data_IF_123645186970
#
_entry.id   IF_123645186970
#
_cell.length_a   1.000
_cell.length_b   1.000
_cell.length_c   1.000
_cell.angle_alpha   90.00
_cell.angle_beta   90.00
_cell.angle_gamma   90.00
#
_symmetry.space_group_name_H-M   'P 1'
#
loop_
_entity.id
_entity.type
_entity.pdbx_description
1 polymer ?
#
# COMPACT_ATOMS: atom_id res chain seq x y z
N UNK A 1 2.90 29.60 -6.60
CA UNK A 1 2.43 29.38 -5.05
C UNK A 1 2.62 27.92 -5.45
N UNK A 2 3.17 27.51 -4.06
CA UNK A 2 3.16 26.13 -3.56
C UNK A 2 1.80 25.88 -3.77
N UNK A 3 1.83 24.26 -3.84
CA UNK A 3 0.76 23.47 -3.64
C UNK A 3 0.56 23.03 -2.62
N UNK A 4 -0.39 23.07 -1.63
CA UNK A 4 -0.95 23.48 -0.57
C UNK A 4 -1.50 21.83 -0.45
N UNK A 5 -1.15 21.11 0.29
CA UNK A 5 -1.33 19.43 0.97
C UNK A 5 -1.39 18.73 1.97
N UNK A 6 -2.46 18.34 2.21
CA UNK A 6 -3.13 17.41 3.52
C UNK A 6 -2.55 16.09 3.32
N UNK A 7 -1.54 15.35 4.35
CA UNK A 7 -1.09 14.13 4.26
C UNK A 7 -2.00 13.25 5.71
N UNK A 8 -2.82 12.45 5.23
CA UNK A 8 -3.87 12.00 5.87
C UNK A 8 -3.44 10.43 6.42
N UNK A 9 -2.51 10.34 7.45
CA UNK A 9 -1.80 9.31 8.22
C UNK A 9 -0.52 9.16 8.23
N UNK A 10 -0.03 9.47 9.76
CA UNK A 10 1.41 10.23 10.16
C UNK A 10 2.18 8.82 10.27
N UNK A 11 1.70 7.39 9.48
CA UNK A 11 2.37 5.90 9.09
C UNK A 11 4.15 6.24 8.77
N UNK A 12 4.72 5.41 8.66
CA UNK A 12 6.00 5.35 8.18
C UNK A 12 5.94 6.07 6.85
N UNK A 13 5.06 5.10 5.98
CA UNK A 13 5.34 5.50 4.10
C UNK A 13 4.13 7.39 4.32
N UNK A 14 3.23 7.85 5.10
CA UNK A 14 2.32 9.16 4.96
C UNK A 14 3.64 9.78 5.46
N UNK A 15 4.48 9.58 6.71
CA UNK A 15 5.30 10.69 7.03
C UNK A 15 6.41 11.11 6.00
N UNK A 16 6.79 9.58 5.31
CA UNK A 16 7.95 10.35 4.81
C UNK A 16 7.45 10.87 2.97
N UNK A 17 6.33 10.57 2.39
CA UNK A 17 5.85 11.14 1.12
C UNK A 17 5.35 12.36 1.72
N UNK A 18 5.12 13.03 3.14
CA UNK A 18 4.30 14.53 3.43
C UNK A 18 6.05 14.87 3.51
N UNK A 19 6.99 14.80 3.87
CA UNK A 19 8.48 15.04 4.00
C UNK A 19 8.84 15.54 2.83
N UNK A 20 8.76 14.22 1.59
CA UNK A 20 9.18 14.42 0.73
C UNK A 20 8.60 15.60 -0.26
N UNK A 21 7.01 16.00 -0.15
CA UNK A 21 6.30 16.90 -0.92
C UNK A 21 6.90 18.11 0.17
N UNK A 22 7.04 18.68 1.16
CA UNK A 22 7.85 19.51 1.81
C UNK A 22 9.10 20.10 1.05
N UNK A 23 9.87 19.09 1.03
CA UNK A 23 11.35 19.25 0.41
C UNK A 23 11.12 19.58 -1.34
N UNK A 24 9.98 18.84 -1.80
CA UNK A 24 9.24 19.91 -3.12
C UNK A 24 9.28 21.22 -2.77
N UNK A 25 8.71 21.65 -1.96
CA UNK A 25 8.34 23.08 -1.89
C UNK A 25 6.76 22.95 -1.80
N UNK A 26 6.31 22.43 -1.69
CA UNK A 26 4.70 22.09 -0.95
C UNK A 26 4.42 22.53 0.40
N UNK A 27 3.17 23.33 0.59
CA UNK A 27 2.75 23.76 1.43
C UNK A 27 2.25 22.66 2.40
N UNK A 28 2.78 21.63 3.23
CA UNK A 28 2.34 20.01 3.39
C UNK A 28 1.81 20.09 5.41
N UNK A 29 0.25 19.89 5.13
CA UNK A 29 0.01 19.49 6.36
C UNK A 29 -0.57 17.43 6.76
N UNK A 30 0.49 17.54 7.61
CA UNK A 30 0.39 16.08 8.24
C UNK A 30 -0.87 15.64 9.39
N UNK A 31 -1.86 15.01 9.23
CA UNK A 31 -2.92 14.73 9.76
C UNK A 31 -2.41 13.41 10.67
N UNK A 32 -2.31 13.17 12.20
CA UNK A 32 -2.66 12.08 12.81
C UNK A 32 -3.76 12.25 13.92
N UNK A 33 -3.96 10.93 14.25
CA UNK A 33 -5.28 10.85 15.03
C UNK A 33 -4.41 11.29 16.78
N UNK A 34 -3.69 10.56 16.68
CA UNK A 34 -2.74 10.42 18.03
C UNK A 34 -2.31 11.74 18.04
N UNK A 35 -3.12 12.25 19.41
CA UNK A 35 -2.24 13.81 19.82
C UNK A 35 -0.42 13.81 20.37
N UNK A 36 -0.42 12.56 20.50
CA UNK A 36 0.95 12.16 21.63
C UNK A 36 2.22 12.41 20.16
N UNK A 37 1.59 11.86 18.94
CA UNK A 37 2.50 11.85 17.98
C UNK A 37 2.91 13.29 17.22
N UNK A 38 1.74 13.83 17.20
CA UNK A 38 1.89 15.20 16.34
C UNK A 38 2.48 15.93 17.08
N UNK A 39 2.54 16.04 18.88
CA UNK A 39 3.46 16.73 19.60
C UNK A 39 4.74 16.57 19.15
N UNK A 40 4.88 15.12 18.92
CA UNK A 40 6.58 14.53 18.57
C UNK A 40 6.94 15.60 17.44
N UNK A 41 6.32 15.33 16.15
CA UNK A 41 5.97 16.03 14.77
C UNK A 41 6.71 17.55 15.22
N UNK A 42 5.72 17.44 15.79
CA UNK A 42 6.03 19.30 15.72
C UNK A 42 7.26 20.11 16.64
N UNK A 43 7.42 19.36 17.88
CA UNK A 43 8.56 19.32 19.02
C UNK A 43 9.56 18.92 18.53
N UNK A 44 9.82 17.71 18.48
CA UNK A 44 11.28 17.62 17.76
C UNK A 44 11.21 17.63 16.70
N UNK A 45 10.53 17.17 15.77
CA UNK A 45 10.62 16.96 14.47
C UNK A 45 10.88 15.48 13.92
N UNK A 46 10.37 14.81 15.05
CA UNK A 46 10.69 13.09 14.76
C UNK A 46 9.38 12.46 14.59
N UNK A 47 9.49 11.21 14.54
CA UNK A 47 8.60 9.93 14.36
C UNK A 47 8.62 9.17 14.99
N UNK A 48 9.42 8.54 16.12
CA UNK A 48 10.37 7.54 16.35
C UNK A 48 10.01 6.13 16.27
N UNK A 49 8.47 6.41 16.51
CA UNK A 49 7.65 4.91 16.45
C UNK A 49 7.55 4.55 14.65
N UNK A 50 7.69 5.18 14.10
CA UNK A 50 7.63 4.86 12.48
C UNK A 50 8.75 4.74 11.72
N UNK A 51 9.62 6.13 12.20
CA UNK A 51 11.04 5.66 10.95
C UNK A 51 12.27 6.79 12.23
N UNK A 52 13.01 5.57 12.72
CA UNK A 52 14.13 5.83 13.73
C UNK A 52 15.24 6.35 12.61
N UNK A 53 15.72 7.15 13.59
CA UNK A 53 16.48 8.24 13.23
C UNK A 53 16.97 9.17 12.07
N UNK A 54 15.49 9.86 12.07
CA UNK A 54 15.67 11.07 11.24
C UNK A 54 14.74 11.73 11.71
N UNK A 55 15.17 13.07 11.45
CA UNK A 55 14.62 14.39 11.76
C UNK A 55 14.08 14.90 10.53
N UNK A 56 12.58 15.60 10.88
CA UNK A 56 12.01 16.27 9.37
C UNK A 56 12.71 17.56 9.78
N UNK A 57 12.02 18.03 8.63
CA UNK A 57 12.09 19.41 8.39
C UNK A 57 11.08 20.20 9.12
N UNK A 58 11.65 21.61 9.52
CA UNK A 58 10.87 22.67 10.63
C UNK A 58 9.84 23.27 10.10
N UNK A 59 9.74 23.08 8.92
CA UNK A 59 8.17 23.43 7.71
C UNK A 59 7.07 22.47 7.83
N UNK A 60 7.91 21.15 8.33
CA UNK A 60 6.07 20.19 8.05
C UNK A 60 5.83 20.19 9.41
N UNK A 61 4.41 20.67 9.08
CA UNK A 61 3.69 21.06 10.39
C UNK A 61 2.60 19.60 10.33
N UNK A 62 2.55 19.03 11.79
CA UNK A 62 1.15 18.55 11.91
C UNK A 62 0.37 18.55 13.10
N UNK A 63 -0.79 17.95 12.42
CA UNK A 63 -2.29 18.21 12.68
C UNK A 63 -3.41 17.09 13.57
N UNK A 64 -3.79 17.28 14.35
CA UNK A 64 -4.84 16.24 14.60
C UNK A 64 -6.66 16.04 14.62
N UNK A 65 -6.44 18.13 14.09
CA UNK A 65 -7.69 18.22 13.88
C UNK A 65 -7.66 18.49 12.28
N UNK A 66 -8.41 17.05 11.44
CA UNK A 66 -8.81 16.94 10.23
C UNK A 66 -9.05 18.09 9.72
N UNK A 67 -10.27 19.04 10.41
CA UNK A 67 -10.72 19.84 9.44
C UNK A 67 -9.17 20.86 9.05
N UNK A 68 -8.88 21.62 10.35
CA UNK A 68 -7.46 22.13 10.17
C UNK A 68 -6.62 21.61 8.71
N UNK A 69 -6.31 20.21 8.77
CA UNK A 69 -5.40 19.36 7.83
C UNK A 69 -5.87 19.71 6.63
N UNK A 70 -7.19 19.96 5.59
CA UNK A 70 -7.90 20.01 4.84
C UNK A 70 -7.78 21.26 4.54
N UNK A 71 -8.47 22.07 5.10
CA UNK A 71 -8.49 23.83 4.61
C UNK A 71 -7.88 24.11 3.53
N UNK A 72 -8.26 24.61 2.42
CA UNK A 72 -8.08 25.08 1.80
C UNK A 72 -6.67 24.50 0.29
N UNK A 73 -6.66 23.36 0.80
CA UNK A 73 -5.75 22.45 0.39
C UNK A 73 -6.17 21.99 -0.92
N UNK A 74 -4.97 21.96 -2.15
CA UNK A 74 -4.99 21.47 -3.52
C UNK A 74 -5.33 19.98 -3.72
N UNK A 75 -4.76 19.24 -2.94
CA UNK A 75 -4.57 17.83 -3.05
C UNK A 75 -4.57 17.45 -1.26
N UNK A 76 -5.23 16.23 -1.59
CA UNK A 76 -5.53 15.10 -0.17
C UNK A 76 -4.88 13.72 -0.53
N UNK A 77 -3.62 13.35 0.00
CA UNK A 77 -3.32 12.13 0.21
C UNK A 77 -3.38 11.19 1.69
N UNK A 78 -4.02 10.49 0.95
CA UNK A 78 -4.50 9.10 1.99
C UNK A 78 -3.55 8.31 1.99
N UNK A 79 -2.88 8.12 3.25
CA UNK A 79 -2.33 6.87 3.78
C UNK A 79 -2.43 6.31 4.92
N UNK A 80 -3.56 6.07 5.35
CA UNK A 80 -3.95 5.74 6.52
C UNK A 80 -4.30 4.12 6.31
N UNK A 81 -4.44 3.18 7.10
CA UNK A 81 -4.55 1.62 6.94
C UNK A 81 -5.56 1.31 5.96
N UNK A 82 -5.77 0.52 4.96
CA UNK A 82 -6.83 -0.33 4.44
C UNK A 82 -8.40 -0.05 4.68
N UNK A 83 -8.17 -0.60 6.12
CA UNK A 83 -9.89 -0.89 6.83
C UNK A 83 -10.25 0.49 7.22
N UNK A 84 -9.45 1.28 7.19
CA UNK A 84 -9.95 2.98 7.68
C UNK A 84 -10.12 4.12 6.97
N UNK A 85 -9.69 3.38 5.81
CA UNK A 85 -9.72 4.54 4.76
C UNK A 85 -11.60 5.00 4.40
N UNK A 86 -12.32 4.06 4.60
CA UNK A 86 -13.90 4.86 4.54
C UNK A 86 -14.44 5.22 5.26
N UNK A 87 -13.81 5.36 7.05
CA UNK A 87 -14.00 5.77 7.69
C UNK A 87 -13.45 7.71 7.61
N UNK A 88 -12.32 7.38 7.46
CA UNK A 88 -11.54 9.12 7.35
C UNK A 88 -12.13 9.66 5.74
N UNK A 89 -12.47 8.90 4.89
CA UNK A 89 -13.04 9.51 3.92
C UNK A 89 -14.38 9.87 4.13
N UNK A 90 -15.47 9.83 4.92
CA UNK A 90 -16.74 10.13 5.22
C UNK A 90 -16.23 11.23 5.78
N UNK A 91 -15.28 11.41 6.80
CA UNK A 91 -15.50 12.95 7.61
C UNK A 91 -14.77 13.63 6.62
N UNK A 92 -13.83 13.35 6.03
CA UNK A 92 -13.24 14.41 4.35
C UNK A 92 -14.62 14.68 3.75
N UNK A 93 -14.91 14.23 3.30
CA UNK A 93 -16.45 14.32 2.77
C UNK A 93 -17.35 15.53 2.95
N UNK A 94 -17.45 15.13 4.51
CA UNK A 94 -18.68 15.98 5.56
C UNK A 94 -18.11 17.55 4.99
N UNK A 95 -16.89 17.61 5.37
CA UNK A 95 -15.65 19.01 5.94
C UNK A 95 -15.72 19.50 3.88
N UNK A 96 -15.48 18.95 3.30
CA UNK A 96 -15.17 19.22 2.12
C UNK A 96 -16.60 19.39 1.45
N UNK A 97 -18.00 19.10 1.63
CA UNK A 97 -19.20 19.57 1.51
C UNK A 97 -19.47 20.87 1.85
N UNK A 98 -19.48 20.91 3.34
CA UNK A 98 -19.42 22.04 4.02
C UNK A 98 -18.47 23.41 3.88
N UNK A 99 -17.63 23.15 3.29
CA UNK A 99 -16.92 24.30 2.21
C UNK A 99 -17.02 24.38 0.84
N UNK A 100 -17.66 23.32 -0.11
CA UNK A 100 -17.63 23.71 -1.33
C UNK A 100 -16.25 23.73 -2.32
N UNK A 101 -15.41 22.59 -1.44
CA UNK A 101 -14.18 22.76 -1.63
C UNK A 101 -14.30 21.68 -3.26
N UNK A 102 -12.92 22.04 -3.77
CA UNK A 102 -13.02 20.71 -5.00
C UNK A 102 -11.28 20.52 -4.95
N UNK A 103 -11.02 19.09 -4.73
CA UNK A 103 -9.61 18.77 -4.40
C UNK A 103 -8.86 17.53 -5.60
N UNK A 104 -7.61 17.86 -5.92
CA UNK A 104 -7.29 15.89 -6.37
C UNK A 104 -7.09 15.40 -4.84
N UNK A 105 -7.20 14.02 -4.97
CA UNK A 105 -7.29 12.83 -4.07
C UNK A 105 -5.96 11.80 -4.93
N UNK A 106 -5.43 11.78 -3.65
CA UNK A 106 -4.22 10.55 -4.19
C UNK A 106 -4.20 10.07 -2.78
N UNK A 107 -4.52 8.29 -3.28
CA UNK A 107 -3.94 7.40 -2.00
C UNK A 107 -2.64 6.88 -2.12
N UNK A 108 -1.73 6.29 -1.64
CA UNK A 108 -0.66 5.37 -1.14
C UNK A 108 -0.88 4.40 -0.17
N UNK A 109 -2.28 4.03 -0.04
CA UNK A 109 -2.61 2.73 0.85
C UNK A 109 -2.22 1.77 0.04
N UNK A 110 -1.76 0.26 0.24
CA UNK A 110 -2.13 -0.75 -0.39
C UNK A 110 -2.29 -1.94 0.25
N UNK A 111 -4.10 -1.87 -0.42
CA UNK A 111 -4.67 -2.98 0.24
C UNK A 111 -6.12 -3.11 -0.45
N UNK A 112 -7.16 -4.12 0.25
CA UNK A 112 -8.09 -3.83 -0.62
C UNK A 112 -9.38 -3.86 0.88
N UNK A 113 -10.35 -3.59 0.53
CA UNK A 113 -11.62 -3.03 1.99
C UNK A 113 -11.84 -4.40 2.21
N UNK A 114 -11.67 -5.23 3.40
CA UNK A 114 -12.77 -6.64 3.69
C UNK A 114 -13.55 -7.01 3.41
N UNK A 115 -14.64 -6.07 3.34
CA UNK A 115 -16.45 -6.01 4.08
C UNK A 115 -16.77 -6.35 2.52
N UNK A 116 -16.71 -5.37 1.65
CA UNK A 116 -17.01 -5.26 0.28
C UNK A 116 -15.82 -5.28 -1.00
N UNK A 117 -14.59 -5.82 -0.39
CA UNK A 117 -13.96 -6.39 -1.49
C UNK A 117 -13.33 -5.14 -2.35
N UNK A 118 -14.02 -3.57 -2.08
CA UNK A 118 -13.60 -2.79 -3.04
C UNK A 118 -11.97 -2.13 -3.32
N UNK A 119 -11.15 -1.85 -4.13
CA UNK A 119 -10.17 -1.25 -4.25
C UNK A 119 -10.15 0.30 -3.54
N UNK A 120 -9.16 0.65 -3.30
CA UNK A 120 -9.25 2.23 -2.42
C UNK A 120 -9.61 2.95 -3.06
N UNK A 121 -9.46 3.43 -4.70
CA UNK A 121 -10.26 4.06 -5.67
C UNK A 121 -11.78 4.41 -5.14
N UNK A 122 -12.40 3.23 -5.57
CA UNK A 122 -13.51 2.52 -5.56
C UNK A 122 -14.49 2.92 -3.87
N UNK A 123 -14.00 3.04 -2.69
CA UNK A 123 -14.03 3.39 -2.22
C UNK A 123 -13.88 5.18 -1.16
N UNK A 124 -12.95 5.72 -2.25
CA UNK A 124 -12.89 6.70 -2.09
C UNK A 124 -14.01 7.11 -2.70
N UNK A 125 -14.20 6.66 -3.89
CA UNK A 125 -15.33 7.44 -5.07
C UNK A 125 -16.80 7.20 -4.66
N UNK A 126 -17.16 6.47 -3.55
CA UNK A 126 -18.44 6.37 -2.92
C UNK A 126 -18.61 7.42 -1.61
N UNK A 127 -17.05 7.41 -0.78
CA UNK A 127 -17.37 8.24 -0.11
C UNK A 127 -17.72 9.86 -0.70
N UNK A 128 -16.59 10.38 -1.57
CA UNK A 128 -16.40 11.35 -1.56
C UNK A 128 -17.12 12.15 -2.80
N UNK A 129 -18.59 12.43 -2.70
CA UNK A 129 -19.15 13.02 -3.63
C UNK A 129 -18.24 14.09 -4.97
N UNK A 130 -18.55 13.59 -6.50
CA UNK A 130 -18.04 14.20 -8.00
C UNK A 130 -17.64 15.09 -7.80
N UNK A 131 -18.40 16.57 -7.25
CA UNK A 131 -18.48 17.98 -7.11
C UNK A 131 -17.63 18.21 -6.21
N UNK A 132 -16.93 17.30 -5.26
CA UNK A 132 -15.71 17.77 -3.93
C UNK A 132 -14.76 16.86 -4.58
N UNK A 133 -14.55 16.36 -5.65
CA UNK A 133 -13.08 15.88 -6.28
C UNK A 133 -13.12 16.27 -7.78
N UNK A 134 -11.44 16.35 -8.21
CA UNK A 134 -11.34 16.51 -9.12
C UNK A 134 -11.14 15.59 -10.03
N UNK A 135 -9.90 14.78 -9.36
CA UNK A 135 -9.39 12.90 -9.90
C UNK A 135 -9.15 12.53 -8.50
N UNK A 136 -8.89 10.83 -8.93
CA UNK A 136 -8.76 10.21 -7.96
C UNK A 136 -7.57 9.36 -8.34
N UNK A 137 -6.38 9.04 -7.69
CA UNK A 137 -5.41 9.01 -8.71
C UNK A 137 -4.54 7.89 -7.20
N UNK A 138 -4.11 6.77 -7.41
CA UNK A 138 -3.09 5.66 -6.61
C UNK A 138 -1.51 5.92 -7.11
N UNK A 139 -0.85 6.06 -5.98
CA UNK A 139 0.62 6.13 -5.82
C UNK A 139 1.28 4.92 -5.62
N UNK A 140 1.47 4.07 -6.56
CA UNK A 140 2.68 2.89 -5.87
C UNK A 140 3.61 2.64 -6.39
N UNK A 141 4.83 1.16 -6.03
CA UNK A 141 5.55 1.18 -6.36
C UNK A 141 6.81 0.38 -5.61
N UNK A 142 7.80 0.05 -5.90
CA UNK A 142 8.92 -0.17 -4.82
C UNK A 142 9.37 0.67 -4.10
N UNK A 143 9.45 1.06 -2.78
CA UNK A 143 9.21 2.34 -2.02
C UNK A 143 8.80 2.14 -0.52
N UNK A 144 10.35 1.84 0.40
CA UNK A 144 10.49 1.41 1.41
C UNK A 144 10.50 2.80 2.06
N UNK A 145 9.53 2.73 3.12
CA UNK A 145 10.28 4.60 3.85
C UNK A 145 11.52 4.82 4.30
N UNK A 146 11.96 3.54 4.95
CA UNK A 146 13.73 4.03 5.50
C UNK A 146 14.78 4.44 4.63
N UNK A 147 14.75 3.94 3.35
CA UNK A 147 14.85 3.85 2.01
C UNK A 147 14.95 5.26 1.33
N UNK A 148 13.75 5.58 1.42
CA UNK A 148 13.39 6.71 0.50
C UNK A 148 13.77 8.25 1.79
N UNK A 149 13.93 8.28 3.18
CA UNK A 149 14.30 9.27 3.76
C UNK A 149 15.94 9.20 3.93
N UNK A 150 16.66 8.57 3.09
CA UNK A 150 17.72 8.72 2.98
C UNK A 150 17.99 8.65 1.78
N UNK A 151 17.38 8.86 0.94
CA UNK A 151 17.47 9.38 -0.65
C UNK A 151 17.92 9.01 -1.18
N UNK A 152 18.17 7.27 -1.00
CA UNK A 152 17.73 6.13 -1.98
C UNK A 152 16.90 6.51 -3.03
N UNK A 153 17.76 6.13 -4.48
CA UNK A 153 17.08 6.10 -5.80
C UNK A 153 15.39 5.27 -5.83
N UNK A 154 14.58 6.13 -5.68
CA UNK A 154 13.23 5.74 -5.66
C UNK A 154 12.35 6.09 -7.00
N UNK A 155 11.86 4.60 -7.58
CA UNK A 155 11.06 4.82 -8.36
C UNK A 155 9.71 4.36 -8.11
N UNK A 156 8.42 5.34 -8.65
CA UNK A 156 6.94 4.51 -8.41
C UNK A 156 6.34 5.13 -9.39
N UNK A 157 4.95 4.54 -9.66
CA UNK A 157 3.75 4.77 -10.58
C UNK A 157 2.85 5.67 -10.39
N UNK A 158 2.51 6.31 -10.85
CA UNK A 158 0.94 7.33 -10.39
C UNK A 158 0.07 6.68 -11.60
N UNK A 159 -0.97 6.34 -11.09
CA UNK A 159 -2.29 5.86 -12.02
C UNK A 159 -3.28 6.97 -12.04
N UNK A 160 -3.66 7.23 -12.69
CA UNK A 160 -5.43 8.06 -12.39
C UNK A 160 -6.32 8.12 -14.17
N UNK A 161 -7.45 8.45 -13.70
CA UNK A 161 -8.45 8.35 -14.66
C UNK A 161 -8.38 9.68 -15.98
N UNK A 162 -7.28 10.42 -15.32
CA UNK A 162 -7.18 11.96 -15.54
C UNK A 162 -5.54 11.85 -16.04
N UNK A 163 -5.64 12.41 -17.43
CA UNK A 163 -4.10 12.02 -17.64
C UNK A 163 -3.14 13.46 -17.15
N UNK A 164 -4.27 14.70 -17.20
CA UNK A 164 -4.01 15.65 -16.67
C UNK A 164 -3.39 15.61 -15.02
N UNK A 165 -4.61 14.90 -14.35
CA UNK A 165 -4.06 14.42 -12.61
C UNK A 165 -2.64 13.96 -12.29
N UNK A 166 -2.80 12.57 -13.67
CA UNK A 166 -1.10 12.12 -13.42
C UNK A 166 -0.51 12.88 -13.46
N UNK A 167 -0.18 14.10 -14.39
CA UNK A 167 1.19 14.63 -14.85
C UNK A 167 1.13 15.70 -13.71
N UNK A 168 0.22 16.29 -13.32
CA UNK A 168 0.37 17.28 -11.77
C UNK A 168 0.72 16.95 -10.86
N UNK A 169 0.53 15.49 -10.55
CA UNK A 169 0.84 14.81 -9.05
C UNK A 169 2.29 13.96 -9.54
N UNK A 170 2.84 13.99 -10.78
CA UNK A 170 3.95 13.19 -10.92
C UNK A 170 4.67 14.42 -10.82
N UNK A 171 4.47 15.79 -11.04
CA UNK A 171 5.61 16.82 -10.85
C UNK A 171 5.20 16.94 -9.08
N UNK A 172 4.78 17.04 -8.28
CA UNK A 172 4.31 17.10 -7.24
C UNK A 172 5.22 16.30 -6.54
N UNK A 173 5.60 15.18 -6.81
CA UNK A 173 6.29 14.40 -6.03
C UNK A 173 7.87 14.11 -6.74
N UNK A 174 7.96 13.97 -7.61
CA UNK A 174 9.48 14.47 -8.64
C UNK A 174 10.68 15.37 -8.13
N UNK A 175 11.74 14.20 -7.63
CA UNK A 175 13.12 15.14 -7.42
C UNK A 175 14.21 14.25 -8.37
N UNK A 176 15.38 14.96 -7.37
CA UNK A 176 16.83 13.90 -7.98
C UNK A 176 16.93 12.86 -7.83
N UNK A 177 16.24 12.12 -6.46
CA UNK A 177 16.34 10.86 -6.05
C UNK A 177 14.69 9.98 -6.30
N UNK A 178 13.62 11.13 -6.16
CA UNK A 178 12.41 10.17 -6.69
C UNK A 178 12.10 10.21 -7.74
N UNK A 179 11.29 9.24 -8.52
CA UNK A 179 11.28 9.72 -9.94
C UNK A 179 9.79 8.84 -10.18
N UNK A 180 8.98 9.36 -10.76
CA UNK A 180 7.25 9.23 -10.82
C UNK A 180 6.69 8.93 -12.24
N UNK A 181 6.57 7.63 -12.48
CA UNK A 181 5.89 7.30 -14.13
C UNK A 181 4.33 7.43 -14.26
N UNK A 182 3.60 7.72 -15.19
CA UNK A 182 2.16 7.78 -15.42
C UNK A 182 1.65 6.81 -15.76
N UNK A 183 0.73 6.70 -15.27
CA UNK A 183 -0.28 5.45 -15.66
C UNK A 183 -1.90 5.16 -16.08
N UNK A 184 -2.46 4.68 -16.49
CA UNK A 184 -4.18 5.29 -17.29
C UNK A 184 -4.52 4.02 -16.22
N UNK A 185 -3.91 2.67 -15.97
CA UNK A 185 -3.97 1.85 -15.14
C UNK A 185 -4.27 1.81 -13.99
N UNK A 186 -4.98 2.19 -13.54
CA UNK A 186 -5.59 2.51 -11.44
C UNK A 186 -5.96 1.17 -11.30
N UNK A 187 -6.61 0.38 -12.00
CA UNK A 187 -7.15 -1.18 -11.63
C UNK A 187 -5.55 -1.80 -11.56
N UNK A 188 -4.93 -1.94 -12.40
CA UNK A 188 -3.55 -2.92 -11.97
C UNK A 188 -2.71 -2.69 -10.83
N UNK A 189 -2.38 -0.92 -11.55
CA UNK A 189 -1.45 -0.30 -9.76
C UNK A 189 -1.91 -0.45 -8.48
N UNK A 190 -3.82 -0.68 -8.48
CA UNK A 190 -4.31 -1.32 -7.23
C UNK A 190 -4.21 -2.68 -6.97
N UNK A 191 -4.65 -3.13 -7.30
CA UNK A 191 -3.86 -4.50 -7.31
C UNK A 191 -2.74 -5.04 -7.10
N UNK A 192 -1.58 -4.93 -8.01
CA UNK A 192 -0.45 -4.94 -7.74
C UNK A 192 0.31 -4.96 -6.72
N UNK A 193 -0.01 -3.60 -5.78
CA UNK A 193 0.15 -2.86 -4.84
C UNK A 193 -0.69 -3.72 -3.44
N UNK A 194 -1.72 -3.86 -3.50
CA UNK A 194 -2.29 -4.62 -2.34
C UNK A 194 -2.01 -6.18 -2.72
N UNK A 195 -1.87 -7.33 -3.46
CA UNK A 195 -1.71 -8.18 -3.39
C UNK A 195 -0.07 -8.94 -3.36
N UNK A 196 0.80 -7.95 -3.61
CA UNK A 196 2.48 -8.50 -3.34
C UNK A 196 1.97 -8.46 -2.00
N UNK A 197 1.63 -7.73 -1.23
CA UNK A 197 1.84 -8.25 0.23
C UNK A 197 1.57 -9.46 1.12
N UNK A 198 0.53 -10.56 0.24
CA UNK A 198 0.07 -11.50 -0.02
C UNK A 198 1.73 -12.61 0.33
N UNK A 199 2.51 -12.41 -1.20
CA UNK A 199 3.26 -12.86 -1.99
C UNK A 199 4.51 -12.44 -0.78
N UNK A 200 4.57 -11.21 -0.32
CA UNK A 200 5.50 -11.21 0.94
C UNK A 200 5.70 -11.97 2.44
N UNK A 201 4.18 -12.50 2.63
CA UNK A 201 3.93 -13.05 3.73
C UNK A 201 4.49 -14.55 3.28
N UNK A 202 4.00 -15.21 1.91
CA UNK A 202 4.69 -16.28 1.72
C UNK A 202 6.29 -16.60 1.59
N UNK A 203 7.18 -15.76 1.27
CA UNK A 203 8.22 -15.62 1.30
C UNK A 203 9.09 -15.35 2.77
N UNK A 204 8.21 -14.26 3.45
CA UNK A 204 8.75 -14.17 5.02
C UNK A 204 8.56 -16.17 5.26
N UNK A 205 7.32 -17.05 5.23
CA UNK A 205 7.33 -18.16 5.63
C UNK A 205 8.28 -19.13 5.22
N UNK A 206 8.68 -19.02 3.66
CA UNK A 206 9.33 -20.14 3.34
C UNK A 206 10.75 -19.79 3.83
N UNK A 207 11.27 -17.98 4.27
CA UNK A 207 12.62 -18.09 4.57
C UNK A 207 12.43 -18.67 6.64
N UNK A 208 11.32 -18.29 6.83
CA UNK A 208 11.15 -19.44 9.20
C UNK A 208 11.27 -20.37 8.74
N UNK A 209 10.74 -21.02 7.63
CA UNK A 209 11.01 -22.49 7.54
C UNK A 209 12.59 -23.48 7.11
N UNK A 210 13.29 -22.24 6.83
CA UNK A 210 14.63 -22.59 5.77
C UNK A 210 14.77 -22.45 5.13
N UNK A 211 13.78 -22.20 3.72
CA UNK A 211 13.99 -22.27 2.33
C UNK A 211 14.82 -21.38 1.89
N UNK A 212 15.58 -21.59 0.82
CA UNK A 212 16.43 -20.98 -0.08
C UNK A 212 16.01 -19.92 -1.11
N UNK A 213 16.95 -18.96 -1.47
CA UNK A 213 16.57 -18.55 -3.03
C UNK A 213 15.97 -19.04 -4.31
N UNK A 214 15.75 -20.55 -4.46
CA UNK A 214 14.87 -21.16 -5.37
C UNK A 214 13.53 -21.00 -5.07
N UNK A 215 13.38 -21.26 -4.02
CA UNK A 215 11.91 -21.37 -3.51
C UNK A 215 11.15 -19.91 -3.38
N UNK A 216 11.83 -18.74 -2.79
CA UNK A 216 11.65 -17.48 -3.25
C UNK A 216 11.14 -16.71 -4.38
N UNK A 217 12.37 -17.25 -5.42
CA UNK A 217 12.18 -16.64 -6.70
C UNK A 217 11.50 -17.27 -7.36
N UNK A 218 10.76 -18.71 -7.03
CA UNK A 218 9.57 -19.14 -7.63
C UNK A 218 8.36 -18.80 -7.22
N UNK A 219 8.43 -18.30 -5.90
CA UNK A 219 6.92 -17.86 -5.18
C UNK A 219 6.56 -16.74 -6.12
N UNK A 220 7.82 -16.08 -5.68
CA UNK A 220 7.52 -14.22 -6.34
C UNK A 220 7.09 -14.23 -8.08
N UNK A 221 7.88 -15.31 -9.02
CA UNK A 221 7.69 -15.41 -10.20
C UNK A 221 5.91 -15.78 -10.47
N UNK A 222 5.73 -17.15 -9.47
CA UNK A 222 4.09 -17.49 -9.57
C UNK A 222 2.78 -16.93 -9.29
N UNK A 223 3.51 -16.24 -7.83
CA UNK A 223 3.10 -14.88 -7.56
C UNK A 223 1.99 -13.92 -8.19
N UNK A 224 3.42 -13.47 -8.79
CA UNK A 224 3.01 -12.40 -9.35
C UNK A 224 1.96 -12.78 -10.68
N UNK A 225 2.34 -13.77 -11.47
CA UNK A 225 1.20 -14.31 -12.23
C UNK A 225 0.12 -14.40 -11.83
N UNK A 226 -0.31 -14.95 -10.52
CA UNK A 226 -2.26 -14.81 -9.80
C UNK A 226 -2.01 -13.35 -9.49
N UNK A 227 -1.52 -12.57 -9.00
CA UNK A 227 -1.40 -11.36 -9.34
C UNK A 227 -2.30 -11.05 -10.72
N UNK A 228 -1.61 -10.91 -11.77
CA UNK A 228 -1.87 -10.58 -13.01
C UNK A 228 -2.97 -11.52 -13.72
N UNK A 229 -3.03 -12.74 -13.41
CA UNK A 229 -4.99 -13.00 -13.98
C UNK A 229 -5.90 -12.41 -13.05
N UNK A 230 -6.25 -12.74 -11.72
CA UNK A 230 -6.19 -11.91 -11.15
C UNK A 230 -7.08 -10.17 -11.63
N UNK A 231 -5.76 -9.51 -11.16
CA UNK A 231 -5.86 -8.21 -12.29
C UNK A 231 -6.82 -8.05 -13.45
N UNK A 232 -6.25 -8.68 -14.56
CA UNK A 232 -6.62 -8.88 -15.65
C UNK A 232 -8.31 -9.30 -15.75
N UNK A 233 -8.53 -10.10 -14.82
CA UNK A 233 -10.45 -10.65 -14.63
C UNK A 233 -11.17 -9.50 -14.06
N UNK A 234 -10.29 -8.19 -13.89
CA UNK A 234 -10.93 -6.55 -13.27
C UNK A 234 -10.86 -6.03 -14.46
N UNK A 235 -10.07 -6.22 -15.55
CA UNK A 235 -9.64 -5.27 -16.88
C UNK A 235 -8.33 -4.32 -16.30
N UNK A 236 -7.69 -5.03 -15.87
CA UNK A 236 -6.19 -4.46 -15.72
C UNK A 236 -5.67 -4.22 -17.10
N UNK A 237 -4.33 -3.75 -17.32
CA UNK A 237 -3.45 -4.33 -18.39
C UNK A 237 -1.99 -5.24 -17.64
N UNK A 238 -1.95 -6.03 -18.24
CA UNK A 238 -1.45 -7.50 -18.14
C UNK A 238 0.07 -7.23 -17.86
N UNK A 239 0.55 -5.76 -18.82
CA UNK A 239 2.08 -5.14 -18.66
C UNK A 239 2.18 -4.09 -17.68
N UNK A 240 1.24 -4.06 -16.36
CA UNK A 240 1.13 -3.30 -15.32
C UNK A 240 2.29 -3.70 -14.26
N UNK A 241 1.73 -5.16 -14.25
CA UNK A 241 1.99 -5.88 -13.55
C UNK A 241 3.83 -6.93 -13.47
N UNK A 242 4.33 -6.25 -14.63
CA UNK A 242 5.90 -6.84 -14.85
C UNK A 242 6.75 -5.06 -14.39
N UNK A 243 5.56 -4.30 -14.28
CA UNK A 243 6.74 -2.52 -14.24
C UNK A 243 6.45 -2.69 -12.26
N UNK A 244 6.63 -1.21 -12.13
CA UNK A 244 7.32 -0.70 -10.74
C UNK A 244 6.05 -1.22 -9.55
N UNK A 245 5.09 -0.91 -10.19
CA UNK A 245 3.37 -1.43 -8.73
C UNK A 245 3.57 -3.50 -9.06
N UNK A 246 4.17 -3.98 -9.41
CA UNK A 246 4.08 -5.67 -9.84
C UNK A 246 5.23 -6.08 -9.49
N UNK A 247 6.30 -6.68 -10.69
CA UNK A 247 7.35 -7.15 -9.93
C UNK A 247 7.98 -6.05 -9.27
N UNK A 248 8.26 -4.96 -9.79
CA UNK A 248 9.18 -4.04 -8.70
C UNK A 248 8.99 -3.80 -7.50
N UNK A 249 7.52 -3.53 -6.48
CA UNK A 249 7.21 -3.62 -5.68
C UNK A 249 7.30 -4.97 -4.73
N UNK A 250 7.09 -6.60 -5.54
CA UNK A 250 6.99 -7.83 -4.79
C UNK A 250 8.41 -7.84 -4.52
N UNK A 251 9.35 -7.54 -5.73
CA UNK A 251 10.80 -7.56 -4.97
C UNK A 251 11.30 -7.06 -4.08
N UNK A 252 11.45 -5.69 -4.01
CA UNK A 252 11.44 -5.31 -2.72
C UNK A 252 10.64 -5.52 -1.63
N UNK A 253 9.74 -5.67 -1.60
CA UNK A 253 8.86 -6.22 -0.01
C UNK A 253 8.71 -7.48 0.54
N UNK A 254 9.12 -8.61 -0.70
CA UNK A 254 9.45 -10.18 -0.31
C UNK A 254 10.64 -10.05 -0.14
N UNK A 255 11.97 -9.48 -0.63
CA UNK A 255 13.19 -9.23 0.27
C UNK A 255 13.56 -8.73 1.29
N UNK A 256 12.77 -7.62 1.82
CA UNK A 256 13.30 -6.79 2.65
C UNK A 256 12.95 -7.06 4.16
N UNK A 257 13.73 -7.51 5.05
CA UNK A 257 13.42 -7.64 6.41
C UNK A 257 12.71 -6.26 6.96
N UNK A 258 12.71 -5.01 6.44
CA UNK A 258 11.64 -3.71 6.81
C UNK A 258 9.92 -4.12 6.27
N UNK A 259 10.08 -4.92 5.46
CA UNK A 259 8.52 -5.50 5.22
C UNK A 259 7.90 -6.18 6.64
N UNK A 260 6.86 -5.72 7.02
CA UNK A 260 6.13 -6.20 7.87
C UNK A 260 5.37 -7.46 7.64
N UNK A 261 4.92 -7.93 6.16
CA UNK A 261 4.19 -8.43 6.26
C UNK A 261 5.67 -9.71 5.55
N UNK A 262 6.32 -9.13 5.25
CA UNK A 262 7.80 -10.53 5.61
C UNK A 262 7.85 -11.13 6.90
N UNK A 263 8.10 -10.35 7.71
CA UNK A 263 8.61 -10.26 9.20
C UNK A 263 7.37 -11.01 9.66
N UNK A 264 6.22 -10.70 9.73
CA UNK A 264 4.94 -11.60 9.91
C UNK A 264 4.64 -13.58 9.18
N UNK A 265 5.05 -13.44 8.20
CA UNK A 265 5.52 -14.73 7.66
C UNK A 265 6.64 -15.19 7.68
N UNK A 266 7.68 -14.80 8.22
CA UNK A 266 8.73 -15.38 9.20
C UNK A 266 8.45 -15.70 10.05
N UNK A 267 8.08 -14.80 11.38
CA UNK A 267 7.41 -15.79 12.44
C UNK A 267 6.38 -16.91 12.42
N UNK A 268 5.79 -16.74 11.39
CA UNK A 268 4.53 -17.76 10.98
C UNK A 268 5.48 -19.10 10.58
N UNK A 269 6.41 -18.90 9.79
CA UNK A 269 7.28 -19.99 9.06
C UNK A 269 8.27 -20.76 10.48
N UNK A 270 8.59 -20.17 11.36
CA UNK A 270 9.35 -20.01 12.54
C UNK A 270 8.19 -21.29 13.56
N UNK A 271 6.86 -20.95 13.23
CA UNK A 271 5.84 -21.68 14.13
C UNK A 271 4.94 -21.31 15.00
N UNK A 272 5.50 -19.70 15.15
CA UNK A 272 4.26 -19.01 16.06
C UNK A 272 2.96 -18.73 15.38
N UNK A 273 2.03 -19.09 16.20
CA UNK A 273 0.72 -18.55 15.82
C UNK A 273 0.32 -17.25 15.11
N UNK A 274 -0.86 -17.22 14.26
CA UNK A 274 -1.19 -15.58 13.60
C UNK A 274 -1.69 -14.81 15.05
N UNK A 275 -2.04 -14.82 15.85
CA UNK A 275 -2.34 -14.22 17.14
C UNK A 275 -1.37 -14.00 18.07
N UNK A 276 -0.43 -14.63 18.05
CA UNK A 276 1.11 -13.94 18.72
C UNK A 276 1.66 -13.17 17.79
N UNK A 277 2.26 -13.22 16.53
CA UNK A 277 2.09 -12.36 15.36
C UNK A 277 1.74 -11.23 15.67
N UNK A 278 0.13 -11.29 15.29
CA UNK A 278 -0.50 -10.02 15.16
C UNK A 278 -0.39 -9.00 16.24
N UNK A 279 -0.28 -9.56 17.74
CA UNK A 279 -0.26 -8.98 19.18
C UNK A 279 1.34 -8.67 19.50
N UNK A 280 2.24 -9.38 18.36
CA UNK A 280 3.85 -8.85 18.71
C UNK A 280 4.22 -7.97 17.91
N UNK A 281 3.54 -7.63 16.60
CA UNK A 281 3.54 -6.66 15.80
C UNK A 281 3.70 -5.41 15.71
N UNK A 282 2.72 -4.85 16.87
CA UNK A 282 2.39 -4.01 16.94
C UNK A 282 1.52 -2.79 16.41
N UNK A 283 1.66 -3.11 14.60
CA UNK A 283 1.56 -2.58 13.78
C UNK A 283 0.27 -3.30 12.43
N UNK A 284 -0.66 -2.67 12.18
CA UNK A 284 -1.38 -3.63 11.11
C UNK A 284 -0.37 -3.81 10.17
N UNK A 285 -0.72 -5.20 9.99
CA UNK A 285 0.20 -6.58 8.59
C UNK A 285 -1.61 -6.81 7.43
N UNK A 286 -1.37 -5.56 6.26
CA UNK A 286 -1.96 -5.29 5.44
C UNK A 286 -2.18 -6.60 4.72
N UNK A 287 -1.45 -7.91 4.51
CA UNK A 287 -1.32 -8.44 4.00
C UNK A 287 -1.83 -10.06 4.44
N UNK A 288 -2.52 -9.81 5.59
CA UNK A 288 -3.46 -11.00 6.35
C UNK A 288 -5.07 -10.50 5.67
N UNK A 289 -5.17 -9.08 5.74
CA UNK A 289 -6.92 -8.63 5.65
C UNK A 289 -6.79 -9.08 3.55
N UNK A 290 -5.61 -8.31 3.05
CA UNK A 290 -5.52 -8.56 1.49
C UNK A 290 -5.93 -10.56 1.00
N UNK A 291 -5.23 -11.37 2.05
CA UNK A 291 -5.19 -12.22 1.73
C UNK A 291 -6.44 -13.09 1.13
N UNK A 292 -7.56 -12.67 2.54
CA UNK A 292 -8.92 -12.97 2.50
C UNK A 292 -9.83 -12.28 1.18
N UNK A 293 -9.51 -11.13 1.00
CA UNK A 293 -10.22 -10.34 0.49
C UNK A 293 -9.67 -10.93 -0.98
N UNK A 294 -8.63 -11.28 -1.40
CA UNK A 294 -8.07 -11.96 -2.90
C UNK A 294 -8.96 -13.32 -3.12
N UNK A 295 -8.59 -13.97 -2.06
CA UNK A 295 -8.70 -15.60 -2.23
C UNK A 295 -10.47 -15.35 -2.19
N UNK A 296 -11.36 -14.72 -1.49
CA UNK A 296 -12.91 -14.30 -1.91
C UNK A 296 -13.35 -14.10 -3.59
N UNK A 297 -12.47 -12.81 -4.14
CA UNK A 297 -12.63 -12.54 -5.23
C UNK A 297 -12.02 -13.20 -6.36
N UNK A 298 -10.56 -14.39 -5.93
CA UNK A 298 -11.03 -15.20 -7.12
C UNK A 298 -11.62 -16.03 -7.34
N UNK A 299 -12.56 -17.07 -6.08
CA UNK A 299 -13.25 -17.86 -6.24
C UNK A 299 -14.67 -16.90 -7.29
N UNK A 300 -15.15 -15.80 -6.54
CA UNK A 300 -16.10 -14.89 -6.94
C UNK A 300 -16.07 -14.56 -8.39
N UNK A 301 -14.53 -14.56 -8.99
CA UNK A 301 -14.07 -14.54 -10.44
C UNK A 301 -14.08 -15.94 -11.28
N UNK A 302 -14.26 -16.85 -10.36
CA UNK A 302 -13.30 -18.06 -11.33
C UNK A 302 -11.77 -18.08 -11.57
N UNK A 303 -11.14 -17.25 -10.77
CA UNK A 303 -9.66 -16.85 -11.06
C UNK A 303 -8.96 -18.21 -10.01
N UNK A 304 -8.36 -18.84 -10.92
CA UNK A 304 -7.57 -19.56 -9.98
C UNK A 304 -6.08 -19.29 -8.96
N UNK A 305 -5.72 -19.17 -7.98
CA UNK A 305 -5.16 -18.56 -7.65
C UNK A 305 -4.12 -19.74 -6.08
N UNK A 306 -3.90 -20.61 -6.63
CA UNK A 306 -3.23 -21.68 -5.70
C UNK A 306 -2.57 -21.24 -4.33
N UNK A 307 -1.37 -20.06 -4.47
CA UNK A 307 -0.34 -19.81 -3.83
C UNK A 307 -1.41 -18.45 -2.71
N UNK A 308 -1.76 -17.83 -3.11
CA UNK A 308 -3.29 -17.18 -2.09
C UNK A 308 -4.11 -18.15 -1.70
N UNK A 309 -4.74 -18.98 -2.17
CA UNK A 309 -5.20 -19.86 -1.50
C UNK A 309 -4.70 -20.69 -0.53
N UNK A 310 -3.09 -21.06 -0.57
CA UNK A 310 -2.88 -21.80 0.49
C UNK A 310 -2.28 -20.99 1.20
N UNK A 311 -1.56 -19.53 1.47
CA UNK A 311 -2.05 -18.90 2.55
C UNK A 311 -2.97 -18.45 3.12
N UNK A 312 -4.58 -18.40 2.51
CA UNK A 312 -5.43 -18.16 3.25
C UNK A 312 -5.63 -19.32 4.62
N UNK A 313 -5.67 -20.44 3.55
CA UNK A 313 -5.73 -21.83 4.39
C UNK A 313 -4.62 -21.85 5.54
N UNK A 314 -3.33 -21.27 5.56
CA UNK A 314 -2.72 -20.69 6.33
C UNK A 314 -3.08 -20.18 7.32
N UNK A 315 -3.73 -19.38 7.20
CA UNK A 315 -4.10 -17.84 8.11
C UNK A 315 -4.90 -17.96 8.82
N UNK A 316 -6.47 -19.23 8.23
CA UNK A 316 -8.02 -18.59 8.50
C UNK A 316 -8.27 -20.12 8.28
N UNK A 317 -8.06 -21.46 7.94
CA UNK A 317 -8.23 -23.11 8.48
C UNK A 317 -6.56 -23.13 9.15
N UNK A 318 -6.29 -22.50 9.88
CA UNK A 318 -4.94 -23.43 10.69
C UNK A 318 -4.33 -24.65 9.61
N UNK A 319 -4.09 -24.42 8.67
CA UNK A 319 -3.35 -25.58 7.96
C UNK A 319 -1.80 -25.40 8.20
N UNK A 320 -1.23 -26.64 8.32
CA UNK A 320 -0.13 -26.97 8.42
C UNK A 320 1.31 -26.61 6.86
N UNK A 321 1.64 -25.65 7.64
CA UNK A 321 2.56 -24.59 6.53
C UNK A 321 3.25 -25.79 5.47
N UNK A 322 4.37 -26.83 5.91
CA UNK A 322 4.68 -27.47 5.42
C UNK A 322 3.82 -28.62 4.66
N UNK A 323 2.92 -29.12 5.20
CA UNK A 323 2.05 -29.91 4.33
C UNK A 323 1.24 -29.06 3.03
N UNK A 324 1.08 -27.86 3.26
CA UNK A 324 0.33 -26.82 2.59
C UNK A 324 1.46 -26.53 1.09
N UNK A 325 2.73 -26.07 1.76
CA UNK A 325 3.78 -26.70 0.53
C UNK A 325 4.16 -27.53 -0.29
N UNK A 326 3.92 -28.64 0.49
CA UNK A 326 3.76 -30.33 -0.40
C UNK A 326 2.49 -30.38 -1.32
N UNK A 327 1.35 -30.02 -0.84
CA UNK A 327 0.18 -30.02 -1.97
C UNK A 327 0.62 -28.86 -2.96
N UNK A 328 1.34 -27.86 -2.86
CA UNK A 328 1.18 -27.01 -3.51
C UNK A 328 1.94 -27.26 -5.23
N UNK A 329 3.30 -28.36 -4.56
CA UNK A 329 4.15 -28.66 -5.36
C UNK A 329 4.10 -30.19 -5.88
N UNK A 330 3.01 -30.77 -5.55
CA UNK A 330 2.73 -32.33 -6.10
C UNK A 330 1.46 -32.21 -6.72
N UNK A 331 1.17 -30.87 -7.21
CA UNK A 331 -0.27 -30.69 -8.02
C UNK A 331 0.36 -31.14 -9.68
N UNK A 332 -1.15 -31.65 -10.18
CA UNK A 332 -0.74 -31.85 -11.45
C UNK A 332 -0.15 -30.61 -12.56
N UNK A 333 1.26 -31.33 -13.44
CA UNK A 333 2.16 -30.34 -13.88
C UNK A 333 1.24 -30.14 -14.88
N UNK A 334 1.69 -28.71 -15.42
CA UNK A 334 0.83 -27.53 -15.91
C UNK A 334 2.31 -26.76 -17.30
N UNK A 335 1.66 -26.30 -18.23
CA UNK A 335 2.28 -25.34 -19.36
C UNK A 335 3.01 -24.23 -18.13
N UNK A 336 3.81 -23.14 -18.06
CA UNK A 336 3.88 -22.38 -17.44
C UNK A 336 3.69 -21.07 -17.75
N UNK A 337 2.96 -20.83 -18.96
CA UNK A 337 2.24 -19.86 -19.97
C UNK A 337 0.62 -20.56 -19.86
N UNK A 338 -0.28 -20.48 -19.50
CA UNK A 338 -1.53 -20.37 -19.15
C UNK A 338 -2.19 -19.55 -18.71
#
# INVERSE_FOLDING_TARGET
MAKKVAGLGAGSWGSVLASLLDENGSDVKLWSYNPTQVKELNEQHTNTKYIKNFTFSDSLVATNDLKDAIDGVDYILFVVPTQVTRSVAKQVAEILADRNQKVNIIHASKGIEEKTYLRLSQVLAQEIDPKNRKSISVLSGPSQAEDVVTHDITLVTVASDSDQAATEIQGLFMNNYFRVYTSDDVIGVEIGAALKNIIALGAGALYGLGYKDNAKAALMTRGLAEISRLGTSFGANPLTFIGLSGVGDIIVTATSTNSRNWRAGNELGKGHSLDEVINNMGMVIEGIATTRAAYELSKKRGVEMPITSAIYHVLYDHADIKETINQLMTREGRSEIE
#
